data_IF_093510684210
#
_entry.id   IF_093510684210
#
_cell.length_a   1.000
_cell.length_b   1.000
_cell.length_c   1.000
_cell.angle_alpha   90.00
_cell.angle_beta   90.00
_cell.angle_gamma   90.00
#
_symmetry.space_group_name_H-M   'P 1'
#
loop_
_entity.id
_entity.type
_entity.pdbx_description
1 polymer ?
#
# COMPACT_ATOMS: atom_id res chain seq x y z
N UNK A 1 -64.67 -17.09 -37.83
CA UNK A 1 -66.18 -16.40 -37.77
C UNK A 1 -65.55 -15.00 -37.10
N UNK A 2 -66.17 -14.16 -37.77
CA UNK A 2 -66.31 -12.35 -37.49
C UNK A 2 -65.58 -11.92 -36.08
N UNK A 3 -64.60 -10.97 -36.85
CA UNK A 3 -65.15 -9.79 -37.60
C UNK A 3 -65.35 -8.31 -36.59
N UNK A 4 -64.80 -7.48 -36.26
CA UNK A 4 -65.43 -5.55 -36.32
C UNK A 4 -64.53 -5.49 -35.23
N UNK A 5 -63.49 -4.51 -35.93
CA UNK A 5 -63.86 -3.07 -36.45
C UNK A 5 -64.17 -2.09 -35.30
N UNK A 6 -63.50 -1.45 -34.81
CA UNK A 6 -63.84 0.43 -34.84
C UNK A 6 -62.68 1.16 -34.39
N UNK A 7 -62.38 2.12 -35.45
CA UNK A 7 -61.29 2.85 -35.68
C UNK A 7 -61.46 4.17 -35.24
N UNK A 8 -61.29 5.30 -34.18
CA UNK A 8 -61.41 6.68 -34.04
C UNK A 8 -59.94 7.24 -33.20
N UNK A 9 -59.83 7.90 -33.61
CA UNK A 9 -59.17 9.47 -33.75
C UNK A 9 -58.70 10.28 -33.10
N UNK A 10 -57.50 10.67 -33.68
CA UNK A 10 -56.67 12.04 -33.77
C UNK A 10 -56.77 12.59 -32.34
N UNK A 11 -56.10 13.38 -31.47
CA UNK A 11 -55.81 14.91 -31.43
C UNK A 11 -54.29 14.98 -31.54
N UNK A 12 -54.05 15.75 -32.26
CA UNK A 12 -52.87 16.45 -32.11
C UNK A 12 -53.18 17.84 -31.21
N UNK A 13 -51.99 17.69 -30.44
CA UNK A 13 -51.60 18.56 -29.46
C UNK A 13 -49.87 18.88 -29.53
N UNK A 14 -49.47 20.03 -30.39
CA UNK A 14 -48.88 20.78 -30.19
C UNK A 14 -48.29 21.47 -29.45
N UNK A 15 -47.41 21.49 -28.09
CA UNK A 15 -46.82 22.08 -27.50
C UNK A 15 -45.60 22.58 -27.06
N UNK A 16 -44.85 23.65 -27.27
CA UNK A 16 -43.61 24.06 -27.54
C UNK A 16 -42.40 23.42 -26.69
N UNK A 17 -41.33 23.25 -27.84
CA UNK A 17 -40.31 23.44 -27.57
C UNK A 17 -39.45 24.53 -27.00
N UNK A 18 -39.53 24.90 -25.73
CA UNK A 18 -38.93 25.79 -25.10
C UNK A 18 -37.36 25.27 -25.03
N UNK A 19 -36.53 25.49 -26.16
CA UNK A 19 -34.86 26.10 -26.26
C UNK A 19 -34.75 26.96 -25.20
N UNK A 20 -34.32 26.33 -23.98
CA UNK A 20 -33.41 26.93 -22.55
C UNK A 20 -31.81 26.94 -23.11
N UNK A 21 -31.74 27.59 -23.69
CA UNK A 21 -30.57 27.83 -24.02
C UNK A 21 -29.39 28.47 -23.40
N UNK A 22 -29.37 27.88 -22.18
CA UNK A 22 -28.70 28.82 -21.02
C UNK A 22 -27.08 28.37 -21.58
N UNK A 23 -26.61 29.62 -21.76
CA UNK A 23 -25.37 29.94 -22.23
C UNK A 23 -24.72 30.26 -20.25
N UNK A 24 -24.52 29.07 -20.01
CA UNK A 24 -23.43 29.14 -18.85
C UNK A 24 -22.13 29.41 -19.44
N UNK A 25 -21.93 31.07 -19.88
CA UNK A 25 -20.90 32.30 -19.40
C UNK A 25 -20.27 32.62 -18.17
N UNK A 26 -20.51 31.01 -17.03
CA UNK A 26 -19.48 30.73 -15.72
C UNK A 26 -18.08 30.46 -16.41
N UNK A 27 -17.13 31.59 -16.11
CA UNK A 27 -15.50 31.07 -16.16
C UNK A 27 -15.33 29.55 -15.59
N UNK A 28 -14.92 28.86 -16.41
CA UNK A 28 -14.54 27.63 -15.99
C UNK A 28 -13.87 27.38 -14.75
N UNK A 29 -14.69 26.63 -13.33
CA UNK A 29 -13.28 26.58 -12.28
C UNK A 29 -11.91 26.14 -12.85
N UNK A 30 -10.97 26.87 -12.63
CA UNK A 30 -9.79 26.96 -12.94
C UNK A 30 -9.06 25.62 -11.86
N UNK A 31 -9.21 24.58 -11.86
CA UNK A 31 -8.24 23.61 -11.35
C UNK A 31 -7.98 23.76 -10.25
N UNK A 32 -7.85 23.80 -9.32
CA UNK A 32 -6.89 24.64 -8.52
C UNK A 32 -5.31 23.87 -8.28
N UNK A 33 -4.38 24.56 -8.89
CA UNK A 33 -3.26 23.99 -8.66
C UNK A 33 -2.68 22.94 -7.61
N UNK A 34 -2.18 21.72 -8.33
CA UNK A 34 -2.22 20.63 -7.54
C UNK A 34 -1.43 21.03 -6.49
N UNK A 35 -2.56 20.62 -4.85
CA UNK A 35 -2.16 21.02 -4.06
C UNK A 35 -0.94 20.16 -3.32
N UNK A 36 0.21 20.87 -3.45
CA UNK A 36 1.37 20.56 -3.25
C UNK A 36 1.55 19.39 -1.79
N UNK A 37 1.65 18.30 -1.82
CA UNK A 37 1.54 17.11 -0.79
C UNK A 37 2.15 17.95 0.12
N UNK A 38 1.16 18.64 1.19
CA UNK A 38 1.13 18.40 2.37
C UNK A 38 2.42 17.98 3.00
N UNK A 39 3.96 19.19 3.66
CA UNK A 39 4.77 18.58 4.06
C UNK A 39 4.52 17.97 5.36
N UNK A 40 4.33 17.19 5.85
CA UNK A 40 4.39 16.59 7.18
C UNK A 40 5.32 17.19 8.15
N UNK A 41 4.26 17.46 8.88
CA UNK A 41 5.12 19.11 9.98
C UNK A 41 5.89 18.33 11.22
N UNK A 42 5.41 16.12 11.05
CA UNK A 42 5.60 16.65 12.34
C UNK A 42 7.03 15.05 12.02
N UNK A 43 8.49 15.50 13.23
CA UNK A 43 9.54 14.95 12.76
C UNK A 43 9.63 13.48 13.43
N UNK A 44 8.51 12.99 14.07
CA UNK A 44 8.46 11.47 14.50
C UNK A 44 8.01 10.91 13.18
N UNK A 45 7.34 11.28 12.22
CA UNK A 45 6.71 10.60 11.21
C UNK A 45 8.03 11.13 10.05
N UNK A 46 8.18 11.88 9.54
CA UNK A 46 9.52 12.27 8.86
C UNK A 46 10.90 11.67 9.19
N UNK A 47 11.31 10.90 10.40
CA UNK A 47 12.05 10.44 10.56
C UNK A 47 12.23 8.60 10.42
N UNK A 48 11.16 8.28 10.93
CA UNK A 48 10.73 7.00 10.20
C UNK A 48 10.55 6.92 8.76
N UNK A 49 9.45 8.10 8.37
CA UNK A 49 10.02 8.29 6.41
C UNK A 49 11.24 7.91 5.65
N UNK A 50 12.05 8.71 5.80
CA UNK A 50 13.36 9.28 5.81
C UNK A 50 14.18 7.66 5.91
N UNK A 51 14.10 6.86 6.99
CA UNK A 51 14.65 5.52 7.16
C UNK A 51 14.23 4.47 5.96
N UNK A 52 12.79 4.33 6.11
CA UNK A 52 12.46 3.89 5.39
C UNK A 52 12.63 4.28 3.48
N UNK A 53 12.97 5.42 3.44
CA UNK A 53 13.23 6.20 2.05
C UNK A 53 14.69 5.54 1.96
N UNK A 54 15.78 5.35 2.63
CA UNK A 54 17.06 4.71 2.72
C UNK A 54 17.21 3.76 1.74
N UNK A 55 18.51 3.33 1.03
CA UNK A 55 18.95 2.18 0.77
C UNK A 55 19.76 1.41 2.01
N UNK A 56 19.30 0.13 1.78
CA UNK A 56 20.65 -0.71 2.08
C UNK A 56 21.74 -0.60 1.95
N UNK A 57 22.76 -0.93 3.11
CA UNK A 57 24.12 -0.76 2.46
C UNK A 57 25.08 -2.15 2.29
N UNK A 58 24.23 -3.12 2.96
CA UNK A 58 24.57 -4.75 3.44
C UNK A 58 23.67 -5.24 2.91
N UNK A 59 24.06 -6.87 2.79
CA UNK A 59 22.78 -7.65 2.87
C UNK A 59 22.40 -8.21 3.77
N UNK A 60 21.06 -8.76 3.55
CA UNK A 60 20.88 -9.18 4.99
C UNK A 60 18.96 -10.07 4.58
N UNK A 61 18.46 -10.62 5.14
CA UNK A 61 17.25 -11.74 5.28
C UNK A 61 16.57 -11.39 6.40
N UNK A 62 15.22 -10.59 6.61
CA UNK A 62 14.26 -10.49 7.56
C UNK A 62 13.24 -11.65 7.08
N UNK A 63 12.69 -12.37 8.29
CA UNK A 63 11.27 -13.00 7.89
C UNK A 63 10.30 -12.69 8.46
N UNK A 64 8.72 -12.19 8.56
CA UNK A 64 7.90 -11.52 8.93
C UNK A 64 6.93 -12.58 8.91
N UNK A 65 5.86 -11.81 10.20
CA UNK A 65 4.69 -12.66 10.48
C UNK A 65 3.78 -11.72 9.84
N UNK A 66 2.79 -11.69 9.00
CA UNK A 66 2.16 -11.01 8.39
C UNK A 66 0.65 -11.25 8.80
N UNK A 67 -0.24 -10.56 9.27
CA UNK A 67 -2.04 -11.00 9.86
C UNK A 67 -2.59 -9.53 8.84
N UNK A 68 -3.13 -9.92 8.05
CA UNK A 68 -4.38 -9.08 6.93
C UNK A 68 -6.22 -9.10 8.01
N UNK A 69 -6.22 -8.35 8.64
CA UNK A 69 -7.75 -7.76 9.52
C UNK A 69 -8.57 -8.62 8.67
N UNK A 70 -8.75 -7.89 7.43
CA UNK A 70 -9.91 -8.83 7.03
C UNK A 70 -9.59 -10.00 6.52
N UNK A 71 -10.73 -10.84 7.10
CA UNK A 71 -10.42 -12.40 7.09
C UNK A 71 -9.43 -13.43 7.81
N UNK A 72 -9.20 -12.43 8.54
CA UNK A 72 -7.94 -12.81 9.92
C UNK A 72 -7.00 -14.08 9.02
N UNK A 73 -6.14 -13.35 7.85
CA UNK A 73 -5.14 -14.08 7.06
C UNK A 73 -4.03 -14.04 7.91
N UNK A 74 -3.21 -15.27 7.92
CA UNK A 74 -1.73 -15.40 8.68
C UNK A 74 -0.96 -15.25 7.47
N UNK A 75 -0.01 -14.98 7.08
CA UNK A 75 0.69 -15.27 6.07
C UNK A 75 2.22 -15.07 6.50
N UNK A 76 3.17 -15.90 6.01
CA UNK A 76 4.51 -16.14 6.22
C UNK A 76 5.12 -15.09 4.96
N UNK A 77 6.10 -14.08 5.19
CA UNK A 77 6.51 -13.42 4.50
C UNK A 77 8.26 -13.62 4.58
N UNK A 78 8.79 -12.87 3.43
CA UNK A 78 10.69 -12.96 3.86
C UNK A 78 11.35 -11.61 2.85
N UNK A 79 11.91 -10.96 2.94
CA UNK A 79 12.57 -9.91 2.85
C UNK A 79 14.13 -10.25 2.35
N UNK A 80 14.67 -10.35 0.87
CA UNK A 80 16.17 -10.62 1.02
C UNK A 80 16.56 -9.44 0.43
N UNK A 81 17.86 -8.94 0.98
CA UNK A 81 18.79 -8.05 0.06
C UNK A 81 20.03 -8.24 -0.08
N UNK A 82 20.36 -8.05 -1.32
CA UNK A 82 22.00 -7.59 -1.86
C UNK A 82 22.60 -7.14 -2.52
N UNK A 83 23.43 -6.38 -2.07
CA UNK A 83 23.98 -5.13 -3.10
C UNK A 83 24.25 -5.76 -4.90
N UNK A 84 24.25 -7.28 -4.63
CA UNK A 84 24.88 -7.88 -6.24
C UNK A 84 24.16 -7.98 -6.80
N UNK A 85 22.67 -8.48 -6.13
CA UNK A 85 21.59 -9.10 -6.71
C UNK A 85 20.42 -9.02 -6.68
N UNK A 86 19.81 -7.91 -5.68
CA UNK A 86 18.86 -6.93 -5.49
C UNK A 86 18.13 -6.86 -4.48
N UNK A 87 16.78 -7.09 -4.41
CA UNK A 87 15.49 -6.93 -3.48
C UNK A 87 14.91 -8.38 -3.88
N UNK A 88 14.56 -9.36 -3.17
CA UNK A 88 13.71 -10.05 -3.66
C UNK A 88 12.82 -10.64 -1.93
N UNK A 89 11.40 -10.25 -2.04
CA UNK A 89 10.43 -10.30 -1.58
C UNK A 89 9.50 -11.39 -1.50
N UNK A 90 9.28 -12.64 -0.60
CA UNK A 90 8.10 -13.93 -1.00
C UNK A 90 6.97 -14.07 0.38
N UNK A 91 5.87 -13.12 -0.04
CA UNK A 91 4.92 -13.73 0.53
C UNK A 91 4.05 -14.73 0.62
N UNK A 92 3.99 -15.71 1.22
CA UNK A 92 3.68 -17.01 0.85
C UNK A 92 3.89 -17.62 -0.21
N UNK A 93 3.06 -17.88 -0.85
CA UNK A 93 4.21 -19.16 -2.41
C UNK A 93 4.43 -17.80 -3.11
N UNK A 94 4.55 -16.81 -3.38
CA UNK A 94 4.56 -15.78 -4.60
C UNK A 94 5.85 -15.03 -3.97
N UNK A 95 7.18 -14.95 -4.67
CA UNK A 95 8.15 -14.26 -4.79
C UNK A 95 8.46 -12.95 -5.96
N UNK A 96 8.83 -11.53 -5.68
CA UNK A 96 8.92 -10.68 -6.23
C UNK A 96 10.35 -10.71 -6.38
N UNK A 97 10.82 -10.06 -7.09
CA UNK A 97 12.38 -10.35 -7.35
C UNK A 97 12.56 -8.69 -8.14
N UNK A 98 13.34 -7.78 -7.56
CA UNK A 98 13.63 -6.60 -8.14
C UNK A 98 15.26 -6.39 -8.64
N UNK A 99 16.07 -7.00 -9.42
CA UNK A 99 17.38 -6.87 -9.63
C UNK A 99 17.92 -5.70 -9.84
N UNK A 100 19.29 -6.04 -9.75
CA UNK A 100 20.30 -4.60 -9.73
C UNK A 100 19.86 -4.23 -11.07
N UNK A 101 19.82 -4.98 -12.18
CA UNK A 101 19.90 -4.66 -13.36
C UNK A 101 18.62 -3.81 -14.31
N UNK A 102 17.57 -3.75 -12.84
CA UNK A 102 16.13 -3.39 -13.02
C UNK A 102 15.56 -4.15 -13.40
N UNK A 103 15.90 -5.32 -13.90
CA UNK A 103 14.64 -6.26 -14.39
C UNK A 103 13.36 -6.85 -13.41
N UNK A 104 12.71 -6.91 -13.21
CA UNK A 104 11.64 -7.35 -12.37
C UNK A 104 10.91 -9.13 -12.73
N UNK A 105 11.03 -9.68 -11.90
CA UNK A 105 10.35 -11.13 -11.99
C UNK A 105 9.05 -11.42 -10.83
N UNK A 106 7.90 -12.23 -11.70
CA UNK A 106 6.88 -12.51 -10.36
C UNK A 106 7.19 -14.14 -10.17
N UNK A 107 7.48 -14.77 -9.38
CA UNK A 107 7.57 -15.96 -9.16
C UNK A 107 6.53 -16.77 -8.33
N UNK A 108 6.12 -18.11 -9.19
CA UNK A 108 6.00 -19.23 -7.72
C UNK A 108 6.41 -19.84 -7.02
N UNK A 109 7.02 -19.92 -5.77
CA UNK A 109 8.24 -20.95 -4.63
C UNK A 109 7.64 -22.11 -5.17
N UNK A 110 6.45 -22.70 -5.56
CA UNK A 110 6.13 -24.04 -5.57
C UNK A 110 6.25 -24.30 -6.92
N UNK A 111 6.17 -23.47 -7.92
CA UNK A 111 6.40 -24.64 -9.38
C UNK A 111 7.78 -23.98 -10.03
N UNK A 112 8.40 -23.47 -9.14
CA UNK A 112 10.02 -22.56 -9.61
C UNK A 112 9.64 -22.05 -11.04
N UNK A 113 8.70 -21.14 -11.25
CA UNK A 113 8.65 -20.33 -12.34
C UNK A 113 8.45 -18.96 -12.31
N UNK A 114 8.98 -18.41 -13.07
CA UNK A 114 8.95 -16.84 -13.34
C UNK A 114 8.41 -16.54 -14.72
N UNK A 115 7.37 -15.25 -14.11
CA UNK A 115 7.12 -14.23 -14.93
C UNK A 115 8.04 -12.82 -15.24
N UNK A 116 8.27 -12.43 -16.15
CA UNK A 116 8.29 -10.61 -16.30
C UNK A 116 7.50 -10.20 -15.78
N UNK A 117 8.18 -9.10 -15.08
CA UNK A 117 7.39 -8.07 -14.21
C UNK A 117 6.76 -8.28 -13.12
N UNK A 118 6.21 -7.42 -12.55
CA UNK A 118 5.44 -7.45 -10.84
C UNK A 118 3.98 -7.61 -11.20
N UNK A 119 3.60 -8.70 -10.06
CA UNK A 119 2.04 -9.16 -10.70
C UNK A 119 1.62 -9.31 -9.12
N UNK A 120 1.07 -8.26 -8.93
CA UNK A 120 0.64 -7.63 -7.46
C UNK A 120 -0.46 -8.39 -7.23
N UNK A 121 -1.98 -9.18 -8.35
CA UNK A 121 -2.58 -9.38 -8.64
C UNK A 121 -3.00 -10.93 -7.50
N UNK A 122 -1.61 -11.21 -7.83
CA UNK A 122 -1.08 -12.54 -7.10
C UNK A 122 -0.97 -12.85 -5.49
N UNK A 123 -1.08 -11.85 -5.25
CA UNK A 123 -1.61 -11.48 -3.58
C UNK A 123 -2.49 -10.61 -3.34
N UNK A 124 -3.18 -9.99 -3.77
CA UNK A 124 -4.27 -8.87 -3.65
C UNK A 124 -5.22 -9.43 -2.69
N UNK A 125 -5.58 -11.28 -2.65
CA UNK A 125 -6.76 -11.46 -1.67
C UNK A 125 -6.20 -11.15 -0.02
N UNK A 126 -5.16 -11.13 0.11
CA UNK A 126 -4.24 -10.65 1.25
C UNK A 126 -3.67 -9.47 1.93
N UNK A 127 -4.83 -8.58 0.38
CA UNK A 127 -4.39 -6.92 1.07
C UNK A 127 -3.24 -6.62 1.10
N UNK A 128 -2.27 -7.36 0.53
CA UNK A 128 -0.62 -7.24 0.38
C UNK A 128 -0.55 -6.26 -0.70
N UNK A 129 0.55 -6.19 -1.08
CA UNK A 129 1.52 -5.64 -2.15
C UNK A 129 2.95 -5.83 -2.30
N UNK A 130 3.62 -6.41 -3.52
CA UNK A 130 5.34 -6.37 -3.20
C UNK A 130 6.11 -5.11 -2.81
N UNK A 131 5.27 -4.49 -2.04
CA UNK A 131 6.83 -3.18 -1.81
C UNK A 131 6.28 -2.66 -0.40
N UNK A 132 4.79 -3.35 0.12
CA UNK A 132 4.62 -3.61 1.82
C UNK A 132 5.97 -3.62 2.41
N UNK A 133 6.49 -3.72 2.93
CA UNK A 133 7.77 -3.28 3.67
C UNK A 133 8.71 -2.33 3.35
N UNK A 134 8.47 -1.31 2.26
CA UNK A 134 9.68 0.19 1.90
C UNK A 134 8.53 1.07 2.23
N UNK A 135 8.04 1.12 0.32
CA UNK A 135 7.34 2.11 -0.37
C UNK A 135 6.06 2.35 -0.02
N UNK A 136 4.64 0.89 0.45
CA UNK A 136 3.87 1.13 0.94
C UNK A 136 3.52 1.74 1.99
N UNK A 137 4.72 1.47 3.10
CA UNK A 137 4.56 1.54 4.19
C UNK A 137 4.64 3.16 4.59
N UNK A 138 5.01 4.00 3.85
CA UNK A 138 5.76 5.15 3.67
C UNK A 138 4.35 5.91 3.50
N UNK A 139 3.70 5.56 2.68
CA UNK A 139 2.46 5.76 1.83
C UNK A 139 1.21 5.76 2.67
N UNK A 140 1.37 4.63 3.24
CA UNK A 140 0.05 4.08 4.73
C UNK A 140 0.56 4.94 6.07
N UNK A 141 1.12 5.54 6.03
CA UNK A 141 1.90 6.24 7.12
C UNK A 141 1.50 7.61 6.82
N UNK A 142 1.93 8.32 6.06
CA UNK A 142 1.52 9.66 5.40
C UNK A 142 0.07 9.49 4.86
N UNK A 143 -0.27 8.77 4.76
CA UNK A 143 -1.64 9.33 4.86
C UNK A 143 -2.47 9.13 6.46
N UNK A 144 -2.22 7.83 7.53
CA UNK A 144 -2.46 8.62 8.50
C UNK A 144 -2.02 9.96 8.93
N UNK A 145 -1.00 9.64 8.63
CA UNK A 145 -0.45 11.62 9.61
C UNK A 145 -1.14 12.54 9.05
N UNK A 146 -2.08 12.31 7.77
CA UNK A 146 -3.12 13.44 7.04
C UNK A 146 -4.68 13.26 8.47
N UNK A 147 -4.64 12.05 8.63
CA UNK A 147 -5.71 12.22 9.16
C UNK A 147 -5.22 12.03 10.97
N UNK A 148 -4.66 12.37 11.44
CA UNK A 148 -4.19 12.36 13.01
C UNK A 148 -5.02 12.91 13.61
N UNK A 149 -5.24 13.47 14.89
CA UNK A 149 -6.32 13.66 15.60
C UNK A 149 -5.16 14.02 16.86
N UNK A 150 -4.07 14.12 16.75
CA UNK A 150 -3.11 14.52 17.86
C UNK A 150 -1.86 14.15 17.66
N UNK A 151 -0.59 14.64 18.49
CA UNK A 151 0.90 14.59 17.84
C UNK A 151 1.30 13.14 17.58
N UNK A 152 2.32 12.63 17.05
CA UNK A 152 2.79 11.76 16.89
C UNK A 152 3.62 11.49 18.02
N UNK A 153 3.96 10.12 17.88
CA UNK A 153 5.01 9.80 19.56
C UNK A 153 6.28 8.90 18.61
N UNK A 154 7.11 9.28 19.09
CA UNK A 154 8.34 8.75 18.49
C UNK A 154 8.85 7.66 19.62
N UNK A 155 9.31 6.44 19.49
CA UNK A 155 9.89 5.70 20.56
C UNK A 155 11.80 5.09 19.49
N UNK A 156 11.86 4.07 20.46
CA UNK A 156 13.34 3.46 19.67
C UNK A 156 12.54 1.90 20.42
N UNK A 157 12.61 0.67 19.95
CA UNK A 157 12.17 -0.65 19.87
C UNK A 157 13.44 -1.83 19.38
N UNK A 158 13.39 -3.10 20.27
CA UNK A 158 14.39 -3.89 19.92
C UNK A 158 13.35 -5.04 18.92
N UNK A 159 13.72 -5.01 17.67
CA UNK A 159 12.40 -6.49 16.89
C UNK A 159 13.69 -6.93 16.24
N UNK A 160 13.02 -8.44 16.11
CA UNK A 160 14.06 -9.53 16.10
C UNK A 160 15.78 -8.76 16.18
N UNK A 161 16.21 -8.61 17.34
CA UNK A 161 17.20 -8.15 17.97
C UNK A 161 17.99 -7.01 17.57
N UNK A 162 17.54 -6.13 16.69
CA UNK A 162 17.90 -5.37 15.75
C UNK A 162 17.00 -3.68 16.41
N UNK A 163 17.77 -2.94 16.44
CA UNK A 163 17.29 -1.45 16.78
C UNK A 163 16.13 -0.69 15.80
N UNK A 164 14.99 -0.59 16.22
CA UNK A 164 13.68 -0.12 15.29
C UNK A 164 13.72 1.71 16.08
N UNK A 165 13.31 2.51 15.01
CA UNK A 165 13.31 3.72 15.29
C UNK A 165 11.55 3.49 15.10
N UNK A 166 10.44 3.78 15.92
CA UNK A 166 9.09 3.54 15.59
C UNK A 166 8.29 5.18 15.94
N UNK A 167 7.36 4.72 15.68
CA UNK A 167 5.99 6.11 15.35
C UNK A 167 4.90 5.82 15.73
N UNK A 168 4.41 6.42 16.57
CA UNK A 168 2.73 5.69 16.95
C UNK A 168 1.84 7.08 16.81
N UNK A 169 0.98 6.62 15.45
CA UNK A 169 -0.25 7.81 15.22
C UNK A 169 -1.50 7.82 15.50
N UNK A 170 -2.18 8.64 16.53
CA UNK A 170 -3.47 8.55 16.81
C UNK A 170 -4.15 9.31 15.95
N UNK A 171 -5.18 7.97 15.39
CA UNK A 171 -6.06 8.64 14.37
C UNK A 171 -7.75 7.98 14.72
N UNK A 172 -8.76 8.92 14.55
CA UNK A 172 -10.19 7.90 14.80
C UNK A 172 -10.32 6.98 13.78
N UNK A 173 -11.24 5.96 14.13
CA UNK A 173 -11.98 5.03 13.85
C UNK A 173 -13.13 5.19 13.13
N UNK A 174 -13.90 4.56 12.34
CA UNK A 174 -15.21 4.49 11.78
C UNK A 174 -16.13 4.73 12.51
N UNK A 175 -15.77 4.66 13.84
CA UNK A 175 -17.12 4.30 15.04
C UNK A 175 -16.47 5.60 16.21
N UNK A 176 -15.30 6.37 15.66
CA UNK A 176 -15.09 7.53 16.86
C UNK A 176 -14.44 7.28 17.13
N UNK A 177 -13.63 6.06 17.92
CA UNK A 177 -12.65 5.89 19.05
C UNK A 177 -11.50 6.32 18.34
N UNK A 178 -10.44 6.86 19.04
CA UNK A 178 -9.12 6.90 18.92
C UNK A 178 -8.46 5.84 18.90
N UNK A 179 -7.61 5.45 18.08
CA UNK A 179 -6.95 4.41 17.68
C UNK A 179 -5.64 4.89 17.27
N UNK A 180 -3.83 3.73 17.56
CA UNK A 180 -3.05 4.09 17.37
C UNK A 180 -2.45 3.08 16.61
N UNK A 181 -2.10 3.79 15.44
CA UNK A 181 -1.05 3.50 14.38
C UNK A 181 0.21 3.56 14.43
N UNK A 182 0.72 2.10 14.70
CA UNK A 182 2.31 2.09 14.59
C UNK A 182 3.08 2.08 13.82
N UNK A 183 4.13 2.36 13.27
CA UNK A 183 5.07 1.89 12.32
C UNK A 183 6.65 2.39 12.72
N UNK A 184 7.14 0.73 12.95
CA UNK A 184 8.79 0.75 12.95
C UNK A 184 9.51 0.55 11.87
N UNK A 185 10.39 1.31 11.74
CA UNK A 185 11.75 0.40 10.76
C UNK A 185 12.78 0.81 11.78
N UNK A 186 13.36 -0.61 10.45
CA UNK A 186 14.88 -1.07 11.64
C UNK A 186 15.83 0.04 11.18
N UNK A 187 16.69 0.98 11.63
CA UNK A 187 17.69 2.46 11.72
C UNK A 187 18.75 2.08 10.26
N UNK A 188 18.58 1.11 10.10
CA UNK A 188 20.14 1.21 9.61
C UNK A 188 19.51 -0.16 8.03
N UNK A 189 18.50 -0.17 8.03
CA UNK A 189 18.05 -0.91 6.41
C UNK A 189 17.13 -0.56 5.76
N UNK A 190 16.33 0.36 6.39
CA UNK A 190 15.37 0.85 5.66
C UNK A 190 14.70 -0.25 5.07
N UNK A 191 13.67 -1.10 6.09
CA UNK A 191 12.89 -1.54 5.57
C UNK A 191 11.77 -1.41 7.00
N UNK A 192 11.00 -2.00 7.26
CA UNK A 192 9.47 -2.17 7.93
C UNK A 192 10.13 -3.18 8.67
N UNK A 193 9.87 -2.84 10.02
CA UNK A 193 10.71 -3.97 11.65
C UNK A 193 9.18 -4.25 11.69
N UNK A 194 8.20 -3.40 12.16
CA UNK A 194 6.77 -3.79 12.28
C UNK A 194 5.67 -2.71 11.82
N UNK A 195 4.60 -3.39 11.50
CA UNK A 195 3.72 -2.02 11.02
C UNK A 195 2.17 -2.77 11.70
N UNK A 196 1.32 -1.91 12.45
CA UNK A 196 0.05 -2.04 12.63
C UNK A 196 -0.74 -0.86 12.41
N UNK A 197 -1.61 -1.33 11.58
CA UNK A 197 -2.92 -0.22 11.00
C UNK A 197 -3.72 -0.93 10.77
N UNK A 198 -5.11 -0.50 10.56
CA UNK A 198 -6.58 -0.75 10.58
C UNK A 198 -6.74 -2.08 10.21
N UNK A 199 -5.80 -2.36 8.62
CA UNK A 199 -6.37 -3.42 7.56
C UNK A 199 -5.24 -4.79 7.77
N UNK A 200 -3.57 -3.94 8.55
CA UNK A 200 -2.67 -4.76 8.15
C UNK A 200 -1.93 -4.66 9.73
N UNK A 201 -1.17 -5.79 9.78
CA UNK A 201 -0.26 -6.18 10.65
C UNK A 201 1.23 -7.06 10.31
N UNK A 202 2.18 -6.67 10.29
CA UNK A 202 3.32 -7.06 9.94
C UNK A 202 4.54 -6.90 11.06
N UNK A 203 5.09 -7.83 11.50
CA UNK A 203 6.15 -7.89 12.41
C UNK A 203 7.31 -8.60 12.22
N UNK A 204 8.40 -8.16 12.07
CA UNK A 204 9.70 -8.85 11.93
C UNK A 204 9.82 -10.06 13.04
N UNK A 205 10.38 -11.44 12.28
CA UNK A 205 10.28 -12.46 13.38
C UNK A 205 11.55 -12.70 13.92
N UNK A 206 12.89 -12.59 12.39
CA UNK A 206 13.94 -12.71 12.51
C UNK A 206 14.85 -12.37 11.46
N UNK A 207 16.04 -12.10 12.31
CA UNK A 207 17.07 -11.01 11.16
C UNK A 207 18.26 -12.19 10.85
N UNK A 208 18.73 -11.92 9.68
CA UNK A 208 20.45 -12.42 9.43
C UNK A 208 20.82 -11.72 8.44
N UNK A 209 21.88 -11.27 8.80
CA UNK A 209 23.09 -10.51 8.26
C UNK A 209 23.81 -11.55 6.72
N UNK A 210 23.13 -12.45 6.32
CA UNK A 210 23.43 -12.98 4.79
C UNK A 210 22.15 -13.76 4.14
N UNK A 211 22.79 -13.48 3.03
CA UNK A 211 21.33 -14.16 1.73
C UNK A 211 21.59 -15.07 1.24
N UNK A 212 21.64 -15.91 0.36
CA UNK A 212 21.69 -17.03 -0.42
C UNK A 212 21.33 -16.44 -1.65
N UNK A 213 21.75 -17.83 -2.43
CA UNK A 213 21.91 -17.25 -4.39
C UNK A 213 20.47 -17.25 -4.88
N UNK A 214 19.73 -18.40 -4.22
CA UNK A 214 18.28 -19.23 -4.10
C UNK A 214 17.33 -18.40 -4.10
N UNK A 215 17.84 -17.02 -3.28
CA UNK A 215 16.98 -16.24 -2.93
C UNK A 215 16.21 -15.24 -3.53
N UNK A 216 16.85 -15.17 -4.86
CA UNK A 216 16.97 -14.15 -6.02
C UNK A 216 17.01 -14.96 -7.32
N UNK A 217 16.35 -16.33 -7.21
CA UNK A 217 16.16 -16.79 -8.72
C UNK A 217 15.09 -17.33 -8.28
N UNK A 218 14.24 -18.29 -9.54
CA UNK A 218 13.20 -18.84 -9.90
C UNK A 218 12.96 -19.91 -9.00
#
# INVERSE_FOLDING_TARGET
>A
MHARRLIKTLTATSIGAIFLSGCFTGARPTLMPEETAPVIPDAAIQDVATILASNPATSFTINYDVVTKFGNIQSAASLAFDPAFGTSITIGEVRYIYSVDGTTLTCSTLAADCTPGIDESRVSDRQLVSTVFKKAAIERMTQDARVAVGPAVASQETIADNVATCVAIPVVDSNGATQTKNYCAFTNLGVVASMNTADLAVIATSFSATTTADQFSA
#
